data_IF_776148914045
#
_entry.id   IF_776148914045
#
_cell.length_a   1.000
_cell.length_b   1.000
_cell.length_c   1.000
_cell.angle_alpha   90.00
_cell.angle_beta   90.00
_cell.angle_gamma   90.00
#
_symmetry.space_group_name_H-M   'P 1'
#
loop_
_entity.id
_entity.type
_entity.pdbx_description
1 polymer ?
#
# COMPACT_ATOMS: atom_id res chain seq x y z
N UNK A 1 -0.53 -10.35 -0.65
CA UNK A 1 0.69 -10.73 -1.71
C UNK A 1 1.48 -12.00 -1.71
N UNK A 2 1.47 -12.40 -3.47
CA UNK A 2 1.76 -13.70 -3.42
C UNK A 2 3.06 -14.53 -3.23
N UNK A 3 3.55 -15.79 -3.18
CA UNK A 3 4.60 -16.24 -3.30
C UNK A 3 5.86 -16.34 -4.01
N UNK A 4 5.33 -15.79 -5.41
CA UNK A 4 6.41 -15.41 -6.38
C UNK A 4 7.23 -14.31 -6.09
N UNK A 5 8.24 -13.90 -5.89
CA UNK A 5 8.67 -12.38 -5.53
C UNK A 5 9.56 -12.36 -7.00
N UNK A 6 9.46 -10.87 -7.30
CA UNK A 6 9.78 -10.08 -8.51
C UNK A 6 11.00 -9.10 -8.27
N UNK A 7 12.25 -8.99 -9.28
CA UNK A 7 13.22 -7.84 -8.93
C UNK A 7 12.13 -6.35 -9.41
N UNK A 8 12.36 -5.61 -8.23
CA UNK A 8 11.56 -4.42 -8.34
C UNK A 8 11.83 -2.88 -8.82
N UNK A 9 13.56 -3.59 -9.15
CA UNK A 9 14.16 -2.35 -9.67
C UNK A 9 14.57 -1.25 -8.59
N UNK A 10 14.40 -1.56 -7.42
CA UNK A 10 14.35 -0.19 -6.15
C UNK A 10 15.61 0.82 -6.60
N UNK A 11 14.98 2.12 -6.62
CA UNK A 11 15.35 2.86 -7.12
C UNK A 11 16.65 3.36 -6.57
N UNK A 12 16.79 3.16 -4.81
CA UNK A 12 17.96 3.79 -4.04
C UNK A 12 17.31 4.96 -3.30
N UNK A 13 16.15 5.42 -3.24
CA UNK A 13 15.27 6.85 -2.87
C UNK A 13 15.35 6.57 -1.42
N UNK A 14 16.20 7.29 -0.62
CA UNK A 14 15.55 7.62 0.83
C UNK A 14 14.64 7.43 1.21
N UNK A 15 14.03 7.03 2.29
CA UNK A 15 12.75 6.99 2.90
C UNK A 15 11.69 5.86 1.98
N UNK A 16 12.32 5.12 1.27
CA UNK A 16 11.26 4.52 0.12
C UNK A 16 11.66 2.98 0.56
N UNK A 17 10.99 2.16 0.68
CA UNK A 17 11.34 0.56 0.50
C UNK A 17 9.99 0.13 -0.26
N UNK A 18 10.84 -1.26 -1.50
CA UNK A 18 9.70 -1.60 -2.75
C UNK A 18 10.33 -2.95 -2.66
N UNK A 19 9.09 -3.69 -2.64
CA UNK A 19 8.73 -4.72 -2.58
C UNK A 19 7.94 -5.18 -4.03
N UNK A 20 8.26 -6.27 -4.61
CA UNK A 20 7.07 -6.49 -5.85
C UNK A 20 7.22 -8.10 -5.72
N UNK A 21 5.89 -8.90 -5.87
CA UNK A 21 5.47 -10.24 -5.87
C UNK A 21 4.33 -10.36 -6.27
N UNK A 22 4.45 -11.13 -7.15
CA UNK A 22 3.33 -11.90 -8.02
C UNK A 22 1.70 -11.96 -6.99
N UNK A 23 0.03 -11.80 -7.32
CA UNK A 23 -0.62 -11.88 -6.77
C UNK A 23 -1.12 -13.09 -5.93
N UNK A 24 -1.60 -12.75 -4.90
CA UNK A 24 -2.29 -14.10 -3.51
C UNK A 24 -3.23 -15.00 -4.31
N UNK A 25 -3.93 -14.43 -5.55
CA UNK A 25 -4.64 -15.68 -5.98
C UNK A 25 -4.49 -15.53 -7.00
N UNK A 26 -3.29 -16.07 -7.90
CA UNK A 26 -2.78 -16.54 -8.85
C UNK A 26 -2.95 -15.64 -9.94
N UNK A 27 -4.25 -15.12 -10.08
CA UNK A 27 -4.25 -13.55 -11.04
C UNK A 27 -2.99 -13.27 -11.93
N UNK A 28 -2.67 -12.67 -13.27
CA UNK A 28 -1.89 -12.06 -14.07
C UNK A 28 -2.02 -10.81 -13.42
N UNK A 29 -0.87 -9.88 -13.36
CA UNK A 29 -0.13 -8.86 -12.87
C UNK A 29 0.96 -9.20 -11.76
N UNK A 30 1.13 -7.86 -10.46
CA UNK A 30 2.06 -7.98 -9.37
C UNK A 30 1.00 -7.14 -8.19
N UNK A 31 1.80 -7.25 -7.08
CA UNK A 31 1.51 -6.31 -6.17
C UNK A 31 3.13 -6.12 -5.83
N UNK A 32 3.00 -4.26 -5.70
CA UNK A 32 4.16 -3.90 -4.64
C UNK A 32 3.67 -3.54 -3.40
N UNK A 33 4.53 -3.63 -2.65
CA UNK A 33 4.40 -2.87 -1.29
C UNK A 33 5.37 -1.55 -1.55
N UNK A 34 4.84 -0.55 -1.34
CA UNK A 34 5.93 1.09 -1.32
C UNK A 34 5.83 1.36 0.60
N UNK A 35 6.80 1.09 1.05
CA UNK A 35 6.96 1.85 2.21
C UNK A 35 7.22 2.92 2.24
N UNK A 36 6.46 3.99 2.52
CA UNK A 36 7.43 5.46 2.68
C UNK A 36 7.62 5.91 4.33
N UNK A 37 9.20 5.61 4.69
CA UNK A 37 9.00 5.76 5.87
C UNK A 37 9.60 6.94 6.53
N UNK A 38 9.81 8.18 5.46
CA UNK A 38 9.95 9.28 5.71
C UNK A 38 9.06 9.57 6.87
N UNK A 39 9.09 10.98 7.66
CA UNK A 39 8.33 11.40 8.77
C UNK A 39 7.68 12.71 8.39
N UNK A 40 8.45 12.91 7.26
CA UNK A 40 7.88 14.32 6.75
C UNK A 40 7.04 14.27 5.14
N UNK A 41 8.16 13.65 4.68
CA UNK A 41 8.18 13.70 3.17
C UNK A 41 7.45 12.53 2.57
N UNK A 42 6.40 13.37 0.98
CA UNK A 42 5.67 12.29 0.48
C UNK A 42 6.41 11.58 -0.74
N UNK A 43 6.46 10.21 -0.85
CA UNK A 43 7.15 9.33 -2.13
C UNK A 43 5.79 9.37 -3.28
N UNK A 44 7.14 9.90 -4.21
CA UNK A 44 5.96 9.96 -5.95
C UNK A 44 6.04 8.28 -6.49
N UNK A 45 5.02 7.76 -6.85
CA UNK A 45 5.29 6.64 -7.62
C UNK A 45 4.42 6.98 -9.40
N UNK A 46 4.78 6.45 -10.35
CA UNK A 46 4.20 6.50 -11.64
C UNK A 46 4.01 5.24 -11.61
N UNK A 47 2.60 5.25 -12.04
CA UNK A 47 1.74 4.02 -12.21
C UNK A 47 1.26 4.12 -13.57
N UNK A 48 1.78 3.27 -14.47
CA UNK A 48 1.52 2.80 -15.79
C UNK A 48 0.37 2.33 -16.01
N UNK A 49 -0.05 2.02 -15.82
CA UNK A 49 -1.79 1.02 -15.66
C UNK A 49 -2.90 1.44 -14.34
N UNK A 50 -3.49 1.13 -14.46
CA UNK A 50 -4.81 1.30 -13.92
C UNK A 50 -4.19 0.39 -12.22
N UNK A 51 -4.56 0.55 -11.00
CA UNK A 51 -3.94 -0.23 -10.04
C UNK A 51 -5.54 0.48 -9.18
N UNK A 52 -5.20 -0.69 -7.77
CA UNK A 52 -6.08 -0.79 -6.97
C UNK A 52 -5.06 -0.72 -5.55
N UNK A 53 -5.39 0.38 -4.81
CA UNK A 53 -4.25 1.22 -3.37
C UNK A 53 -5.18 0.72 -2.17
N UNK A 54 -4.24 0.39 -1.40
CA UNK A 54 -4.67 -0.39 -0.37
C UNK A 54 -3.15 0.60 0.81
N UNK A 55 -3.55 1.89 0.97
CA UNK A 55 -3.05 2.30 2.03
C UNK A 55 -3.14 2.11 3.49
N UNK A 56 -1.88 1.58 4.52
CA UNK A 56 -1.88 1.61 5.92
C UNK A 56 -1.41 2.45 6.43
N UNK A 57 -1.63 3.27 7.10
CA UNK A 57 -1.50 4.43 8.31
C UNK A 57 -1.34 4.34 9.83
N UNK A 58 -1.09 4.89 10.49
CA UNK A 58 -1.75 5.34 12.12
C UNK A 58 -2.28 7.17 12.49
N UNK A 59 -3.06 7.39 10.96
CA UNK A 59 -4.04 7.99 11.19
C UNK A 59 -3.62 9.34 11.83
N UNK A 60 -2.53 9.74 11.41
CA UNK A 60 -1.57 10.67 11.38
C UNK A 60 -0.53 10.54 13.18
N UNK A 61 -0.91 9.47 13.50
CA UNK A 61 -0.01 8.84 14.63
C UNK A 61 1.09 7.90 14.61
N UNK A 62 1.97 7.79 14.41
CA UNK A 62 2.99 6.03 14.27
C UNK A 62 3.13 5.38 15.42
N UNK A 63 2.67 6.14 16.50
CA UNK A 63 2.33 5.30 17.85
C UNK A 63 0.65 5.10 18.21
N UNK A 64 -0.24 5.15 17.32
CA UNK A 64 -1.23 4.60 17.25
C UNK A 64 -1.75 3.34 17.70
N UNK A 65 -2.43 2.51 18.33
CA UNK A 65 -2.79 1.89 18.28
C UNK A 65 -3.90 1.25 17.50
N UNK A 66 -4.73 2.29 16.57
CA UNK A 66 -5.80 1.88 15.55
C UNK A 66 -5.10 2.22 14.02
N UNK A 67 -5.17 1.19 13.36
CA UNK A 67 -4.78 0.99 12.16
C UNK A 67 -5.73 1.22 10.91
N UNK A 68 -5.40 2.33 10.32
CA UNK A 68 -6.33 2.63 8.96
C UNK A 68 -5.60 2.00 7.75
N UNK A 69 -7.09 1.65 7.32
CA UNK A 69 -6.60 1.49 5.73
C UNK A 69 -7.49 2.74 4.98
N UNK A 70 -7.10 3.12 4.00
CA UNK A 70 -7.30 4.33 3.09
C UNK A 70 -8.00 5.59 3.77
N UNK A 71 -7.57 6.13 4.98
CA UNK A 71 -8.12 6.94 5.67
C UNK A 71 -9.10 6.34 6.98
N UNK A 72 -9.47 5.30 6.63
CA UNK A 72 -10.90 4.52 7.35
C UNK A 72 -10.12 3.58 8.90
N UNK A 73 -10.09 3.59 10.18
CA UNK A 73 -10.18 2.72 11.14
C UNK A 73 -10.47 1.38 10.81
N UNK A 74 -9.50 0.56 11.10
CA UNK A 74 -9.61 -0.71 10.98
C UNK A 74 -10.62 -1.54 12.53
N UNK A 75 -11.23 -1.73 12.88
CA UNK A 75 -11.88 -2.10 13.94
C UNK A 75 -12.75 -3.08 13.82
N UNK A 76 -12.02 -4.23 14.83
CA UNK A 76 -13.45 -5.50 14.97
C UNK A 76 -14.60 -4.69 15.30
N UNK A 77 -16.01 -5.20 14.62
CA UNK A 77 -17.12 -5.03 15.17
C UNK A 77 -17.21 -5.60 16.57
N UNK A 78 -18.64 -5.01 17.21
CA UNK A 78 -19.01 -5.94 18.22
C UNK A 78 -19.71 -7.03 18.29
N UNK A 79 -19.70 -7.71 16.96
CA UNK A 79 -20.49 -9.03 16.66
C UNK A 79 -18.90 -10.17 15.95
N UNK A 80 -17.30 -9.71 16.58
CA UNK A 80 -16.53 -10.26 16.40
C UNK A 80 -15.78 -10.45 14.97
N UNK A 81 -16.57 -9.30 13.93
CA UNK A 81 -16.15 -9.37 12.01
C UNK A 81 -14.57 -8.76 11.93
N UNK A 82 -14.34 -9.24 11.05
CA UNK A 82 -13.27 -8.35 10.39
C UNK A 82 -13.68 -7.41 10.10
N UNK A 83 -13.17 -6.07 9.82
CA UNK A 83 -13.57 -4.89 8.60
C UNK A 83 -13.18 -5.19 7.42
N UNK A 84 -13.77 -4.76 6.69
CA UNK A 84 -13.83 -4.88 5.11
C UNK A 84 -12.50 -4.01 4.77
N UNK A 85 -12.03 -5.44 3.80
CA UNK A 85 -10.44 -4.04 3.41
C UNK A 85 -11.01 -4.24 1.95
N UNK A 86 -11.31 -2.79 1.57
CA UNK A 86 -11.71 -2.45 0.47
C UNK A 86 -10.53 -1.32 -0.83
N UNK A 87 -9.88 -1.62 -1.03
CA UNK A 87 -8.92 -1.01 -2.07
C UNK A 87 -9.25 0.23 -2.70
N UNK A 88 -8.67 1.73 -3.49
CA UNK A 88 -9.12 2.62 -3.89
C UNK A 88 -8.94 2.48 -5.31
N UNK A 89 -9.45 2.17 -6.23
CA UNK A 89 -9.47 2.17 -7.75
C UNK A 89 -8.34 3.35 -8.01
N UNK A 90 -7.55 3.15 -8.12
CA UNK A 90 -6.56 4.36 -8.88
C UNK A 90 -6.60 4.25 -10.42
N UNK A 91 -6.36 5.52 -11.39
CA UNK A 91 -6.15 5.22 -13.07
C UNK A 91 -4.90 5.37 -12.91
N UNK A 92 -3.72 5.05 -13.78
CA UNK A 92 -2.60 5.39 -14.41
C UNK A 92 -2.59 6.62 -14.30
N UNK A 93 -1.21 6.89 -13.89
CA UNK A 93 -0.56 8.33 -13.60
C UNK A 93 0.65 8.44 -12.37
N UNK A 94 0.55 9.96 -11.80
CA UNK A 94 1.25 9.91 -11.20
C UNK A 94 0.57 9.95 -9.93
N UNK A 95 0.75 9.26 -8.35
CA UNK A 95 0.39 8.82 -7.09
C UNK A 95 1.29 9.58 -6.10
N UNK A 96 0.71 10.58 -5.02
CA UNK A 96 2.07 10.19 -3.97
C UNK A 96 1.19 9.75 -2.69
N UNK A 97 2.25 9.07 -2.20
CA UNK A 97 2.24 8.36 -0.86
C UNK A 97 2.55 9.24 0.43
N UNK A 98 1.85 9.11 1.17
CA UNK A 98 1.97 10.19 1.96
C UNK A 98 2.73 9.60 3.39
N UNK A 99 3.69 10.44 4.11
CA UNK A 99 4.48 9.89 5.08
C UNK A 99 4.12 9.11 6.01
N UNK A 100 5.28 8.22 6.50
CA UNK A 100 4.72 6.63 7.72
C UNK A 100 3.45 6.30 7.03
N UNK A 101 3.69 5.70 5.61
CA UNK A 101 2.52 4.83 4.91
C UNK A 101 3.12 3.36 4.30
N UNK A 102 2.70 2.26 4.65
CA UNK A 102 2.37 1.49 4.03
C UNK A 102 1.46 0.97 2.45
N UNK A 103 1.74 1.10 1.68
CA UNK A 103 0.92 1.17 0.40
C UNK A 103 1.82 -0.17 -0.16
N UNK A 104 -0.29 -0.83 -0.29
CA UNK A 104 0.08 -2.41 -1.43
C UNK A 104 -0.70 -1.64 -2.74
N UNK A 105 -0.11 -2.11 -4.04
CA UNK A 105 -0.20 -1.25 -4.98
C UNK A 105 -0.84 -2.70 -5.92
N UNK A 106 -1.84 -3.07 -6.44
CA UNK A 106 -2.47 -4.10 -6.95
C UNK A 106 -2.46 -3.88 -8.71
N UNK A 107 -1.84 -4.04 -9.63
CA UNK A 107 -1.82 -3.51 -10.37
C UNK A 107 -2.18 -5.16 -11.47
N UNK A 108 -3.14 -5.14 -12.42
CA UNK A 108 -3.46 -5.95 -13.82
C UNK A 108 -2.61 -6.02 -14.73
#
# INVERSE_FOLDING_TARGET
MGTTVYDCGNPDTEGAHVYCHSRREGKEGCVYLVINNSLTDTTTVALPYDAEIYSLSGGGDNRSRVMYLNGKPLTVSENNELPEMKGIQTKAGTVELAPCTCNFIVME
#
